data_IF_468108641049
#
_entry.id   IF_468108641049
#
_cell.length_a   1.000
_cell.length_b   1.000
_cell.length_c   1.000
_cell.angle_alpha   90.00
_cell.angle_beta   90.00
_cell.angle_gamma   90.00
#
_symmetry.space_group_name_H-M   'P 1'
#
loop_
_entity.id
_entity.type
_entity.pdbx_description
1 polymer ?
#
# COMPACT_ATOMS: atom_id res chain seq x y z
N UNK A 1 -32.99 35.58 53.33
CA UNK A 1 -31.84 35.23 52.65
C UNK A 1 -31.54 34.08 51.35
N UNK A 2 -31.22 34.64 50.43
CA UNK A 2 -32.14 33.55 49.17
C UNK A 2 -29.90 33.43 48.49
N UNK A 3 -29.74 31.90 48.59
CA UNK A 3 -28.84 31.73 48.13
C UNK A 3 -28.40 31.51 46.85
N UNK A 4 -27.42 32.06 45.87
CA UNK A 4 -27.49 32.07 44.97
C UNK A 4 -25.72 31.48 44.14
N UNK A 5 -26.59 30.02 43.66
CA UNK A 5 -25.32 29.10 43.72
C UNK A 5 -24.46 29.50 41.99
N UNK A 6 -23.63 29.49 41.70
CA UNK A 6 -23.45 29.31 40.13
C UNK A 6 -23.43 27.98 39.37
N UNK A 7 -24.47 28.03 38.61
CA UNK A 7 -24.74 26.76 37.67
C UNK A 7 -23.28 26.53 36.57
N UNK A 8 -22.55 25.53 37.16
CA UNK A 8 -21.20 25.11 36.22
C UNK A 8 -22.00 24.43 35.01
N UNK A 9 -22.74 24.15 34.75
CA UNK A 9 -23.92 23.10 33.66
C UNK A 9 -23.57 24.40 32.09
N UNK A 10 -23.31 25.70 32.16
CA UNK A 10 -23.65 26.26 31.13
C UNK A 10 -22.03 26.33 30.46
N UNK A 11 -21.01 26.70 31.38
CA UNK A 11 -19.25 26.98 30.60
C UNK A 11 -18.79 26.18 29.75
N UNK A 12 -19.19 24.60 30.36
CA UNK A 12 -18.67 23.50 29.47
C UNK A 12 -19.07 23.31 27.90
N UNK A 13 -20.77 23.78 27.82
CA UNK A 13 -21.24 23.92 26.59
C UNK A 13 -20.87 25.14 25.64
N UNK A 14 -20.49 25.76 26.54
CA UNK A 14 -19.84 26.90 25.64
C UNK A 14 -18.28 26.98 25.25
N UNK A 15 -17.80 26.29 25.94
CA UNK A 15 -16.02 25.79 25.68
C UNK A 15 -16.10 24.76 24.38
N UNK A 16 -16.93 23.72 24.52
CA UNK A 16 -16.77 22.72 23.57
C UNK A 16 -17.80 23.42 22.13
N UNK A 17 -18.86 24.03 22.67
CA UNK A 17 -19.27 24.76 20.95
C UNK A 17 -17.90 25.34 20.38
N UNK A 18 -17.23 26.12 21.15
CA UNK A 18 -16.19 27.60 20.98
C UNK A 18 -15.09 26.07 19.91
N UNK A 19 -15.10 24.96 20.79
CA UNK A 19 -13.40 23.78 20.44
C UNK A 19 -14.10 23.51 18.73
N UNK A 20 -15.33 23.31 18.96
CA UNK A 20 -15.92 22.73 17.74
C UNK A 20 -16.18 24.03 16.71
N UNK A 21 -16.18 24.96 17.00
CA UNK A 21 -16.50 25.85 15.45
C UNK A 21 -15.01 26.35 15.47
N UNK A 22 -13.88 26.25 16.41
CA UNK A 22 -12.37 26.56 15.79
C UNK A 22 -12.17 25.29 15.12
N UNK A 23 -12.37 24.04 15.32
CA UNK A 23 -12.33 22.58 14.22
C UNK A 23 -13.11 23.03 13.02
N UNK A 24 -14.25 23.51 13.07
CA UNK A 24 -14.72 23.81 11.74
C UNK A 24 -13.75 24.95 10.78
N UNK A 25 -13.55 25.80 11.64
CA UNK A 25 -12.97 27.28 11.03
C UNK A 25 -11.40 26.61 10.35
N UNK A 26 -10.54 25.84 11.18
CA UNK A 26 -9.33 25.01 11.32
C UNK A 26 -9.59 24.46 9.66
N UNK A 27 -10.79 23.56 9.48
CA UNK A 27 -11.08 22.53 8.63
C UNK A 27 -11.36 23.18 7.32
N UNK A 28 -11.80 24.91 7.18
CA UNK A 28 -12.39 25.24 6.16
C UNK A 28 -11.02 26.06 5.63
N UNK A 29 -10.12 26.81 7.05
CA UNK A 29 -8.77 26.92 6.50
C UNK A 29 -7.55 25.71 5.73
N UNK A 30 -7.89 24.62 6.22
CA UNK A 30 -7.40 23.90 5.19
C UNK A 30 -7.81 23.25 4.48
N UNK A 31 -9.29 23.51 3.89
CA UNK A 31 -9.97 23.58 2.87
C UNK A 31 -9.51 24.30 1.49
N UNK A 32 -9.42 26.10 2.10
CA UNK A 32 -8.64 27.12 1.09
C UNK A 32 -7.21 27.04 1.05
N UNK A 33 -6.29 25.80 0.99
CA UNK A 33 -5.32 25.80 0.22
C UNK A 33 -4.78 25.13 -0.56
N UNK A 34 -6.26 24.41 -1.13
CA UNK A 34 -6.29 23.62 -2.15
C UNK A 34 -5.93 24.53 -3.32
N UNK A 35 -4.94 24.72 -4.53
CA UNK A 35 -5.17 25.49 -5.88
C UNK A 35 -6.43 25.43 -5.96
N UNK A 36 -7.92 26.18 -6.46
CA UNK A 36 -8.47 26.09 -7.29
C UNK A 36 -8.34 25.70 -8.41
N UNK A 37 -9.08 24.98 -9.55
CA UNK A 37 -8.61 25.53 -10.95
C UNK A 37 -9.28 26.33 -11.55
N UNK A 38 -8.84 27.71 -11.32
CA UNK A 38 -9.72 28.49 -12.11
C UNK A 38 -9.22 28.32 -13.84
N UNK A 39 -10.43 27.94 -14.47
CA UNK A 39 -10.68 27.82 -16.17
C UNK A 39 -10.96 26.62 -16.70
N UNK A 40 -11.77 25.90 -15.90
CA UNK A 40 -12.86 24.64 -16.34
C UNK A 40 -14.02 25.32 -16.66
N UNK A 41 -15.11 25.38 -17.73
CA UNK A 41 -16.14 25.92 -17.79
C UNK A 41 -16.78 24.72 -18.05
N UNK A 42 -17.58 24.10 -17.58
CA UNK A 42 -18.26 22.68 -17.94
C UNK A 42 -19.01 22.31 -19.41
N UNK A 43 -19.21 21.53 -19.86
CA UNK A 43 -19.67 21.38 -21.28
C UNK A 43 -20.55 21.84 -21.82
N UNK A 44 -20.21 23.40 -22.91
CA UNK A 44 -21.43 23.66 -23.01
C UNK A 44 -22.97 23.03 -23.79
N UNK A 45 -24.29 23.00 -23.51
CA UNK A 45 -25.28 22.10 -24.15
C UNK A 45 -25.01 22.12 -25.76
N UNK A 46 -24.46 20.98 -26.19
CA UNK A 46 -24.32 20.81 -27.39
C UNK A 46 -25.43 19.84 -28.08
N UNK A 47 -25.51 19.68 -28.94
CA UNK A 47 -26.56 19.39 -29.55
C UNK A 47 -26.58 17.53 -29.28
N UNK A 48 -27.76 16.79 -28.93
CA UNK A 48 -28.22 15.08 -28.97
C UNK A 48 -27.16 14.53 -30.76
N UNK A 49 -26.15 14.35 -30.87
CA UNK A 49 -25.80 13.72 -32.61
C UNK A 49 -25.85 12.01 -31.67
N UNK A 50 -26.39 11.26 -32.95
CA UNK A 50 -26.48 9.69 -32.39
C UNK A 50 -25.93 9.03 -31.76
N UNK A 51 -25.30 7.80 -31.05
CA UNK A 51 -23.75 6.97 -30.88
C UNK A 51 -23.45 6.69 -32.32
N UNK A 52 -22.47 7.35 -32.22
CA UNK A 52 -21.11 7.00 -32.87
C UNK A 52 -20.88 5.67 -33.14
N UNK A 53 -21.55 5.03 -33.97
CA UNK A 53 -20.84 3.53 -34.36
C UNK A 53 -19.06 3.44 -33.88
N UNK A 54 -18.74 2.40 -32.85
CA UNK A 54 -17.55 2.07 -32.66
C UNK A 54 -16.35 2.05 -33.70
N UNK A 55 -15.69 3.10 -33.54
CA UNK A 55 -14.22 2.77 -34.64
C UNK A 55 -13.45 1.75 -34.47
N UNK A 56 -13.75 1.04 -35.99
CA UNK A 56 -12.67 -0.12 -35.70
C UNK A 56 -11.49 0.08 -35.25
N UNK A 57 -11.57 -1.56 -33.97
CA UNK A 57 -10.25 -1.28 -33.68
C UNK A 57 -8.83 -1.49 -34.34
N UNK A 58 -7.74 -0.73 -33.77
CA UNK A 58 -7.02 -0.63 -34.80
C UNK A 58 -5.62 -1.95 -34.32
N UNK A 59 -5.06 -2.17 -35.22
CA UNK A 59 -4.11 -3.24 -35.34
C UNK A 59 -2.49 -3.09 -34.19
N UNK A 60 -2.76 -2.16 -33.86
CA UNK A 60 -1.74 -1.34 -32.52
C UNK A 60 -2.42 -1.46 -31.44
N UNK A 61 -3.71 -1.59 -31.13
CA UNK A 61 -4.56 -1.26 -29.75
C UNK A 61 -4.59 -3.37 -29.72
N UNK A 62 -3.75 -3.97 -30.32
CA UNK A 62 -4.08 -5.72 -29.90
C UNK A 62 -3.15 -5.54 -28.63
N UNK A 63 -3.66 -5.77 -27.13
CA UNK A 63 -3.38 -6.07 -26.15
C UNK A 63 -2.71 -5.62 -25.07
N UNK A 64 -2.47 -4.39 -24.90
CA UNK A 64 -1.71 -3.64 -23.68
C UNK A 64 -2.26 -4.40 -22.27
N UNK A 65 -2.98 -5.25 -21.95
CA UNK A 65 -3.51 -5.70 -20.48
C UNK A 65 -3.26 -7.15 -21.09
N UNK A 66 -1.59 -7.58 -20.62
CA UNK A 66 -0.80 -9.10 -20.78
C UNK A 66 -1.77 -10.01 -20.64
N UNK A 67 -2.11 -11.01 -21.49
CA UNK A 67 -3.06 -12.04 -21.66
C UNK A 67 -2.40 -13.15 -20.28
N UNK A 68 -2.49 -13.51 -19.14
CA UNK A 68 -2.19 -14.36 -17.74
C UNK A 68 -1.85 -15.71 -18.39
N UNK A 69 -0.25 -16.22 -18.35
CA UNK A 69 0.12 -17.47 -18.69
C UNK A 69 1.16 -17.96 -17.16
N UNK A 70 0.50 -18.83 -16.52
CA UNK A 70 0.96 -19.20 -15.20
C UNK A 70 2.26 -19.70 -15.16
N UNK A 71 3.32 -19.26 -14.73
CA UNK A 71 4.87 -19.57 -14.85
C UNK A 71 5.02 -21.13 -13.87
N UNK A 72 5.95 -21.69 -14.49
CA UNK A 72 6.21 -23.18 -13.56
C UNK A 72 7.57 -22.88 -12.94
N UNK A 73 7.41 -23.16 -11.22
CA UNK A 73 8.37 -22.97 -10.32
C UNK A 73 9.58 -24.00 -10.91
N UNK A 74 10.96 -23.62 -10.63
CA UNK A 74 11.75 -24.74 -10.16
C UNK A 74 11.31 -25.57 -9.45
N UNK A 75 11.95 -26.70 -9.25
CA UNK A 75 12.03 -28.01 -8.34
C UNK A 75 12.51 -27.18 -7.07
N UNK A 76 11.85 -28.18 -5.91
CA UNK A 76 12.18 -27.68 -4.71
C UNK A 76 13.75 -27.85 -4.60
N UNK A 77 13.81 -26.80 -3.68
CA UNK A 77 15.57 -26.67 -3.70
C UNK A 77 16.50 -25.85 -4.41
N UNK A 78 15.69 -25.51 -5.64
CA UNK A 78 16.31 -24.24 -6.52
C UNK A 78 16.20 -23.27 -5.92
N UNK A 79 17.23 -22.43 -6.65
CA UNK A 79 17.69 -20.88 -6.52
C UNK A 79 16.63 -20.12 -7.09
N UNK A 80 16.86 -18.53 -7.30
CA UNK A 80 16.31 -17.71 -7.49
C UNK A 80 17.15 -16.90 -7.69
N UNK A 81 17.81 -16.10 -9.05
CA UNK A 81 17.89 -14.52 -9.01
C UNK A 81 16.84 -13.29 -8.77
N UNK A 82 17.30 -13.11 -7.58
CA UNK A 82 16.86 -12.11 -7.16
C UNK A 82 17.08 -10.20 -7.31
N UNK A 83 16.61 -9.38 -7.42
CA UNK A 83 16.44 -8.27 -6.87
C UNK A 83 15.18 -7.42 -6.53
N UNK A 84 15.72 -6.65 -5.34
CA UNK A 84 15.05 -5.44 -4.42
C UNK A 84 15.19 -3.99 -4.74
N UNK A 85 14.35 -3.66 -5.67
CA UNK A 85 14.48 -2.12 -6.04
C UNK A 85 13.41 -1.20 -5.05
N UNK A 86 14.03 -0.03 -4.83
CA UNK A 86 13.37 0.53 -3.71
C UNK A 86 14.09 2.37 -4.23
N UNK A 87 12.90 2.88 -4.61
CA UNK A 87 12.84 4.26 -4.55
C UNK A 87 12.90 4.94 -2.56
N UNK A 88 13.97 5.72 -2.64
CA UNK A 88 14.30 6.65 -1.89
C UNK A 88 14.74 8.10 -1.67
N UNK A 89 14.03 8.87 -0.86
CA UNK A 89 15.17 10.17 -0.87
C UNK A 89 16.12 10.30 -0.30
N UNK A 90 17.48 11.16 -0.24
CA UNK A 90 18.39 10.96 0.27
C UNK A 90 18.10 11.15 2.16
N UNK A 91 17.34 11.78 2.35
CA UNK A 91 16.67 11.53 3.82
C UNK A 91 16.84 10.66 4.41
N UNK A 92 16.05 9.64 3.64
CA UNK A 92 15.15 8.25 4.18
C UNK A 92 16.88 7.25 4.46
N UNK A 93 16.03 6.23 4.96
CA UNK A 93 17.24 5.20 5.81
C UNK A 93 16.89 3.86 4.93
N UNK A 94 17.70 3.17 4.45
CA UNK A 94 17.31 2.12 4.06
C UNK A 94 18.35 0.79 4.56
N UNK A 95 19.29 0.99 5.64
CA UNK A 95 20.11 0.04 6.11
C UNK A 95 19.31 -0.81 6.31
N UNK A 96 18.16 -1.16 6.50
CA UNK A 96 17.61 -2.57 6.77
C UNK A 96 17.53 -3.39 5.60
N UNK A 97 18.24 -3.10 4.44
CA UNK A 97 18.53 -4.16 3.24
C UNK A 97 19.74 -4.77 3.41
N UNK A 98 20.40 -4.42 4.47
CA UNK A 98 21.80 -5.22 4.93
C UNK A 98 21.18 -6.19 5.02
N UNK A 99 20.39 -6.50 5.91
CA UNK A 99 19.76 -7.60 6.54
C UNK A 99 19.45 -8.88 5.21
N UNK A 100 19.41 -8.53 3.82
CA UNK A 100 19.22 -9.56 2.97
C UNK A 100 20.29 -9.65 2.23
N UNK A 101 20.19 -11.13 2.19
CA UNK A 101 21.54 -11.36 1.71
C UNK A 101 21.17 -12.27 0.03
N UNK A 102 21.73 -12.19 -0.79
CA UNK A 102 21.96 -13.06 -2.30
C UNK A 102 20.27 -12.49 -2.68
N UNK A 103 20.12 -11.19 -2.71
CA UNK A 103 19.47 -10.11 -3.18
C UNK A 103 20.28 -9.41 -4.14
N UNK A 104 20.28 -8.89 -5.27
CA UNK A 104 20.10 -7.83 -6.08
C UNK A 104 19.63 -6.34 -5.02
N UNK A 105 20.52 -5.59 -4.20
CA UNK A 105 19.91 -3.76 -4.18
C UNK A 105 19.87 -3.21 -5.06
N UNK A 106 18.71 -2.69 -5.83
CA UNK A 106 18.27 -1.64 -6.93
C UNK A 106 18.36 -0.12 -6.13
N UNK A 107 18.52 0.67 -5.24
CA UNK A 107 18.65 1.66 -4.91
C UNK A 107 18.74 2.85 -5.71
N UNK A 108 17.49 3.58 -5.93
CA UNK A 108 17.53 5.07 -6.99
C UNK A 108 17.03 5.94 -5.41
N UNK A 109 18.06 6.71 -5.16
CA UNK A 109 17.61 8.60 -4.69
C UNK A 109 16.93 8.99 -5.78
N UNK A 110 16.16 9.44 -5.60
CA UNK A 110 15.38 10.39 -6.64
C UNK A 110 15.54 11.92 -6.24
N UNK A 111 15.84 11.64 -5.45
CA UNK A 111 16.25 13.82 -5.16
C UNK A 111 17.50 14.00 -5.34
N UNK A 112 18.25 12.94 -5.63
CA UNK A 112 20.02 13.42 -6.24
C UNK A 112 19.71 12.94 -7.51
N UNK A 113 20.06 13.99 -8.59
CA UNK A 113 20.83 14.60 -9.58
C UNK A 113 21.63 13.56 -10.34
N UNK A 114 22.58 13.09 -9.34
CA UNK A 114 24.10 13.08 -9.56
C UNK A 114 23.83 11.68 -9.12
N UNK A 115 22.99 10.82 -8.49
CA UNK A 115 23.22 9.48 -7.63
C UNK A 115 22.71 8.48 -9.24
N UNK A 116 23.23 7.20 -9.14
CA UNK A 116 23.03 6.32 -9.76
C UNK A 116 22.63 4.90 -8.97
N UNK A 117 21.64 4.16 -10.00
CA UNK A 117 21.20 4.48 -11.18
C UNK A 117 20.08 5.47 -11.38
N UNK A 118 19.99 6.16 -11.84
CA UNK A 118 19.27 7.41 -12.55
C UNK A 118 17.93 7.17 -12.98
N UNK A 119 17.41 8.22 -12.83
CA UNK A 119 15.93 8.27 -13.47
C UNK A 119 15.92 9.32 -13.98
N UNK A 120 14.84 9.35 -15.38
CA UNK A 120 14.57 11.01 -15.92
C UNK A 120 14.31 12.13 -15.24
N UNK A 121 13.22 12.06 -14.65
CA UNK A 121 12.44 13.03 -13.43
C UNK A 121 12.12 12.23 -12.15
N UNK A 122 12.28 13.00 -10.93
CA UNK A 122 11.51 12.95 -9.75
C UNK A 122 9.69 12.90 -9.98
N UNK A 123 8.86 12.12 -10.68
CA UNK A 123 8.07 12.47 -10.85
C UNK A 123 6.86 10.97 -10.78
N UNK A 124 5.81 10.91 -10.30
CA UNK A 124 5.18 10.01 -10.07
C UNK A 124 5.66 9.01 -9.34
N UNK A 125 5.94 9.31 -7.75
CA UNK A 125 6.54 8.55 -6.75
C UNK A 125 7.02 7.52 -7.40
N UNK A 126 7.28 5.86 -6.47
CA UNK A 126 7.85 5.06 -7.11
C UNK A 126 8.04 4.54 -8.43
N UNK A 127 6.91 4.97 -9.16
CA UNK A 127 6.40 4.12 -10.24
C UNK A 127 7.43 4.79 -11.46
N UNK A 128 8.74 6.12 -11.57
CA UNK A 128 9.21 6.36 -12.52
C UNK A 128 10.55 5.20 -12.23
N UNK A 129 10.64 4.93 -10.95
CA UNK A 129 11.60 4.07 -10.53
C UNK A 129 11.51 2.40 -11.33
N UNK A 130 10.15 1.58 -10.39
CA UNK A 130 9.81 0.32 -11.17
C UNK A 130 10.00 0.79 -12.45
N UNK A 131 8.90 1.76 -13.33
CA UNK A 131 9.27 1.84 -14.99
C UNK A 131 10.59 2.01 -15.48
N UNK A 132 11.48 2.59 -14.55
CA UNK A 132 12.79 2.88 -15.48
C UNK A 132 13.82 1.83 -15.32
N UNK A 133 13.42 1.05 -14.22
CA UNK A 133 14.13 -0.33 -13.44
C UNK A 133 13.83 -1.36 -14.79
N UNK A 134 12.67 -1.71 -15.02
CA UNK A 134 11.97 -2.77 -15.72
C UNK A 134 12.29 -2.05 -17.26
N UNK A 135 12.63 -1.29 -17.98
CA UNK A 135 12.76 -0.58 -19.28
C UNK A 135 14.86 -0.66 -19.33
N UNK A 136 15.57 -0.15 -18.25
CA UNK A 136 16.82 -0.22 -18.07
C UNK A 136 17.69 -1.85 -18.32
N UNK A 137 16.98 -2.57 -17.74
CA UNK A 137 17.11 -4.09 -17.15
C UNK A 137 16.44 -5.27 -18.37
N UNK A 138 15.60 -4.74 -19.14
CA UNK A 138 14.85 -5.32 -19.48
C UNK A 138 14.98 -7.07 -20.22
N UNK A 139 16.72 -6.91 -21.09
CA UNK A 139 17.07 -8.08 -21.26
C UNK A 139 17.96 -9.08 -20.44
N UNK A 140 17.65 -8.35 -19.13
CA UNK A 140 18.56 -8.93 -18.33
C UNK A 140 17.84 -8.91 -16.65
N UNK A 141 16.61 -8.90 -17.03
CA UNK A 141 16.08 -9.03 -15.43
C UNK A 141 16.18 -9.93 -14.68
N UNK A 142 16.26 -10.16 -13.20
CA UNK A 142 16.24 -11.43 -12.57
C UNK A 142 15.09 -11.95 -12.89
N UNK A 143 15.12 -13.54 -12.50
CA UNK A 143 13.60 -14.22 -11.90
C UNK A 143 12.81 -13.56 -11.10
N UNK A 144 13.06 -12.84 -10.20
CA UNK A 144 12.19 -12.43 -9.46
C UNK A 144 12.49 -11.12 -8.99
N UNK A 145 11.64 -9.61 -9.19
CA UNK A 145 11.78 -8.32 -8.75
C UNK A 145 10.86 -8.01 -7.88
N UNK A 146 11.26 -7.68 -6.86
CA UNK A 146 11.03 -7.02 -5.88
C UNK A 146 10.61 -5.82 -5.48
N UNK A 147 9.27 -4.81 -5.56
CA UNK A 147 9.33 -3.71 -5.95
C UNK A 147 8.95 -3.04 -4.40
N UNK A 148 9.39 -2.56 -3.80
CA UNK A 148 9.13 -2.17 -2.37
C UNK A 148 9.66 -0.19 -1.78
N UNK A 149 8.61 0.16 -0.94
CA UNK A 149 9.02 1.14 -0.45
C UNK A 149 10.10 1.51 0.43
N UNK A 150 10.96 2.35 1.06
CA UNK A 150 12.15 2.73 1.61
C UNK A 150 12.30 2.08 3.10
N UNK A 151 11.14 2.50 3.89
CA UNK A 151 10.43 2.53 5.08
C UNK A 151 10.93 0.58 5.11
N UNK A 152 11.49 0.43 6.31
CA UNK A 152 11.36 -0.33 7.15
C UNK A 152 9.87 -1.33 7.93
N UNK A 153 9.47 -0.10 8.45
CA UNK A 153 8.18 -0.18 9.12
C UNK A 153 7.28 0.55 8.68
N UNK A 154 5.68 -0.34 8.07
CA UNK A 154 5.07 0.88 7.90
C UNK A 154 3.48 0.17 8.33
N UNK A 155 2.77 1.69 8.00
CA UNK A 155 1.34 0.88 8.06
C UNK A 155 0.59 0.10 7.42
N UNK A 156 1.25 -0.24 6.40
CA UNK A 156 0.61 -1.07 5.07
C UNK A 156 1.40 -2.43 5.19
N UNK A 157 2.54 -2.22 5.46
CA UNK A 157 3.01 -3.64 5.85
C UNK A 157 2.41 -4.62 6.64
N UNK A 158 2.64 -5.66 6.70
CA UNK A 158 2.27 -6.86 7.23
C UNK A 158 1.27 -7.15 8.74
N UNK A 159 0.91 -6.77 9.93
CA UNK A 159 0.67 -7.07 11.08
C UNK A 159 1.56 -8.50 11.39
N UNK A 160 1.41 -9.90 10.88
CA UNK A 160 1.38 -11.20 11.00
C UNK A 160 2.95 -10.95 10.81
N UNK A 161 3.67 -10.28 9.65
CA UNK A 161 5.42 -10.00 9.16
C UNK A 161 5.70 -8.86 10.28
N UNK A 162 4.89 -8.70 11.76
CA UNK A 162 5.67 -7.75 12.27
C UNK A 162 5.98 -6.23 11.87
N UNK A 163 4.99 -5.94 10.93
CA UNK A 163 5.15 -4.76 9.73
C UNK A 163 6.81 -4.31 9.45
N UNK A 164 7.21 -5.93 9.23
CA UNK A 164 9.04 -5.30 8.52
C UNK A 164 8.93 -5.66 7.71
N UNK A 165 9.63 -4.88 6.29
CA UNK A 165 9.63 -4.94 5.33
C UNK A 165 11.05 -6.13 5.01
N UNK A 166 11.93 -6.35 5.91
CA UNK A 166 12.66 -7.01 5.66
C UNK A 166 12.26 -8.42 5.67
N UNK A 167 11.52 -9.06 6.53
CA UNK A 167 10.82 -9.96 6.98
C UNK A 167 9.77 -10.39 5.87
N UNK A 168 9.18 -9.47 5.60
CA UNK A 168 8.21 -9.55 4.14
C UNK A 168 9.32 -9.48 2.70
N UNK A 169 10.37 -9.58 2.75
CA UNK A 169 11.07 -9.99 1.47
C UNK A 169 11.77 -11.47 1.90
N UNK A 170 12.13 -11.37 3.12
CA UNK A 170 12.50 -13.25 3.29
C UNK A 170 11.58 -14.29 3.27
N UNK A 171 10.26 -13.84 3.72
CA UNK A 171 8.98 -14.99 3.77
C UNK A 171 8.75 -15.07 2.18
N UNK A 172 8.39 -14.00 1.41
CA UNK A 172 8.04 -14.32 0.03
C UNK A 172 8.04 -15.34 -0.27
N UNK A 173 7.20 -16.29 -0.80
CA UNK A 173 7.53 -17.38 -1.76
C UNK A 173 7.46 -16.98 -3.08
N UNK A 174 8.71 -17.34 -3.20
CA UNK A 174 9.47 -17.14 -4.72
C UNK A 174 8.75 -17.66 -5.61
N UNK A 175 8.19 -19.27 -5.56
CA UNK A 175 7.40 -20.28 -6.51
C UNK A 175 5.77 -19.50 -6.97
N UNK A 176 5.21 -18.58 -5.49
CA UNK A 176 4.05 -17.90 -5.54
C UNK A 176 4.59 -17.17 -6.82
N UNK A 177 5.63 -16.27 -6.85
CA UNK A 177 5.73 -15.19 -7.59
C UNK A 177 5.92 -15.79 -9.13
N UNK A 178 6.34 -16.94 -9.19
CA UNK A 178 6.37 -17.49 -10.76
C UNK A 178 5.34 -17.97 -11.09
N UNK A 179 4.66 -18.70 -10.63
CA UNK A 179 3.43 -19.14 -10.68
C UNK A 179 2.17 -18.06 -11.35
N UNK A 180 2.17 -16.99 -10.26
CA UNK A 180 1.11 -15.46 -10.55
C UNK A 180 1.64 -14.54 -11.23
N UNK A 181 2.67 -14.70 -11.93
CA UNK A 181 3.68 -13.60 -12.66
C UNK A 181 3.91 -12.27 -11.60
N UNK A 182 2.57 -12.09 -11.21
CA UNK A 182 2.65 -10.48 -10.66
C UNK A 182 1.95 -11.16 -9.15
N UNK A 183 2.75 -10.75 -7.75
CA UNK A 183 1.53 -10.91 -6.46
C UNK A 183 1.82 -9.45 -5.82
N UNK A 184 1.53 -8.72 -5.37
CA UNK A 184 1.18 -8.13 -4.28
C UNK A 184 1.59 -8.57 -3.23
N UNK A 185 2.76 -7.32 -2.52
CA UNK A 185 3.57 -7.65 -1.02
C UNK A 185 2.44 -8.14 0.48
N UNK A 186 1.48 -7.16 0.04
CA UNK A 186 0.28 -7.09 0.96
C UNK A 186 -1.05 -7.87 0.26
N UNK A 187 -1.01 -8.57 1.76
CA UNK A 187 -2.16 -9.77 1.73
C UNK A 187 -3.45 -8.89 2.07
N UNK A 188 -3.57 -8.05 3.51
CA UNK A 188 -4.14 -6.54 3.84
C UNK A 188 -5.87 -6.35 2.49
N UNK A 189 -6.86 -6.73 2.58
CA UNK A 189 -7.92 -5.81 1.98
C UNK A 189 -7.97 -4.46 2.03
N UNK A 190 -7.47 -3.79 2.84
CA UNK A 190 -8.10 -2.31 3.05
C UNK A 190 -7.31 -1.48 3.29
N UNK A 191 -6.56 -0.57 2.42
CA UNK A 191 -7.63 -0.30 1.46
C UNK A 191 -7.29 -0.55 0.19
N UNK A 192 -7.96 -1.24 -0.78
CA UNK A 192 -8.07 -1.50 -2.01
C UNK A 192 -9.39 -2.84 -2.96
N UNK A 193 -9.14 -3.84 -1.80
CA UNK A 193 -10.60 -4.91 -1.93
C UNK A 193 -11.45 -4.71 -1.78
N UNK A 194 -11.94 -5.57 -1.92
CA UNK A 194 -12.35 -5.87 -3.58
C UNK A 194 -13.21 -4.68 -4.30
N UNK A 195 -13.21 -4.09 -3.88
CA UNK A 195 -13.84 -2.89 -5.26
C UNK A 195 -12.93 -1.38 -4.34
N UNK A 196 -11.65 -0.81 -4.64
CA UNK A 196 -11.83 0.58 -4.26
C UNK A 196 -12.05 1.57 -5.00
N UNK A 197 -11.90 1.67 -6.55
CA UNK A 197 -12.38 2.97 -6.99
C UNK A 197 -12.95 2.49 -8.39
N UNK A 198 -13.86 3.26 -8.01
CA UNK A 198 -15.30 3.65 -9.21
C UNK A 198 -15.05 4.46 -10.14
N UNK A 199 -14.75 4.28 -11.01
CA UNK A 199 -14.45 5.26 -12.10
C UNK A 199 -15.83 5.76 -12.98
N UNK A 200 -16.41 5.39 -12.65
CA UNK A 200 -18.09 5.76 -13.38
C UNK A 200 -18.50 6.76 -12.35
N UNK A 201 -18.22 7.07 -10.64
CA UNK A 201 -18.72 7.75 -9.91
C UNK A 201 -18.60 9.31 -10.12
N UNK A 202 -19.44 10.12 -10.10
CA UNK A 202 -19.49 11.53 -10.55
C UNK A 202 -19.56 12.44 -9.61
N UNK A 203 -19.83 12.05 -8.15
CA UNK A 203 -19.43 12.39 -6.38
C UNK A 203 -18.00 12.40 -5.79
N UNK A 204 -17.72 13.76 -5.67
CA UNK A 204 -16.42 13.50 -5.33
C UNK A 204 -16.72 12.84 -3.61
N UNK A 205 -15.61 12.25 -3.29
CA UNK A 205 -15.55 11.97 -2.61
C UNK A 205 -13.84 11.99 -1.82
N UNK A 206 -14.26 12.61 -0.27
CA UNK A 206 -12.77 13.12 0.06
C UNK A 206 -11.67 12.23 1.19
N UNK A 207 -12.18 10.57 0.99
CA UNK A 207 -11.78 9.70 1.25
C UNK A 207 -10.93 8.92 -0.09
N UNK A 208 -11.68 9.77 -0.77
CA UNK A 208 -10.84 8.39 -2.35
C UNK A 208 -10.61 9.72 -3.10
N UNK A 209 -9.52 10.32 -2.84
CA UNK A 209 -9.55 11.92 -3.97
C UNK A 209 -8.37 11.05 -4.73
N UNK A 210 -8.23 10.18 -5.15
CA UNK A 210 -7.49 9.74 -6.19
C UNK A 210 -8.55 9.29 -7.55
N UNK A 211 -9.82 8.87 -7.24
CA UNK A 211 -10.19 8.03 -8.03
C UNK A 211 -10.58 8.73 -9.65
N UNK A 212 -11.00 10.09 -9.14
CA UNK A 212 -11.01 11.29 -10.44
C UNK A 212 -9.82 11.02 -11.41
N UNK A 213 -8.63 11.26 -11.14
CA UNK A 213 -7.01 11.03 -11.39
C UNK A 213 -7.08 9.55 -11.79
N UNK A 214 -7.54 8.74 -11.41
CA UNK A 214 -7.38 7.39 -11.66
C UNK A 214 -8.03 7.34 -12.77
N UNK A 215 -9.54 7.62 -13.42
CA UNK A 215 -10.67 7.89 -14.53
C UNK A 215 -9.40 8.86 -15.24
N UNK A 216 -9.35 9.65 -15.22
CA UNK A 216 -8.24 10.13 -16.04
C UNK A 216 -7.30 9.87 -16.74
N UNK A 217 -6.20 9.27 -15.89
CA UNK A 217 -5.15 8.23 -15.98
C UNK A 217 -5.54 6.89 -17.32
N UNK A 218 -6.81 6.60 -17.01
CA UNK A 218 -7.21 5.38 -17.40
C UNK A 218 -7.66 5.90 -19.07
N UNK A 219 -7.88 6.95 -18.77
CA UNK A 219 -8.31 7.66 -20.58
C UNK A 219 -7.57 8.08 -21.47
N UNK A 220 -6.45 8.23 -20.61
CA UNK A 220 -5.24 8.84 -21.42
C UNK A 220 -3.77 7.61 -21.28
N UNK A 221 -3.79 6.62 -20.56
CA UNK A 221 -3.24 5.26 -21.12
C UNK A 221 -3.80 4.27 -21.52
N UNK A 222 -4.67 4.08 -21.80
CA UNK A 222 -5.85 3.57 -22.55
C UNK A 222 -6.95 3.99 -22.96
N UNK A 223 -6.62 4.79 -24.13
CA UNK A 223 -7.82 5.41 -25.03
C UNK A 223 -9.06 4.86 -25.71
N UNK A 224 -8.13 3.08 -25.95
CA UNK A 224 -9.42 2.61 -26.79
C UNK A 224 -10.18 1.59 -25.81
N UNK A 225 -9.72 1.66 -24.41
CA UNK A 225 -10.01 0.49 -23.77
C UNK A 225 -11.45 1.09 -22.81
N UNK A 226 -12.60 0.58 -23.02
CA UNK A 226 -13.25 0.88 -21.78
C UNK A 226 -13.48 1.17 -20.26
N UNK A 227 -13.98 2.14 -19.73
CA UNK A 227 -12.94 2.32 -18.39
C UNK A 227 -14.47 1.00 -17.51
N UNK A 228 -12.99 0.64 -17.02
CA UNK A 228 -13.94 -0.26 -16.19
C UNK A 228 -15.00 -0.16 -15.02
N UNK A 229 -16.24 -0.96 -14.50
CA UNK A 229 -17.18 -1.00 -13.70
C UNK A 229 -16.60 -0.16 -12.20
N UNK A 230 -15.87 -1.19 -11.95
CA UNK A 230 -14.56 -1.09 -10.13
C UNK A 230 -13.75 -1.46 -10.98
N UNK A 231 -12.07 -0.78 -10.07
CA UNK A 231 -11.03 -1.46 -9.87
C UNK A 231 -10.85 -1.98 -8.41
N UNK A 232 -10.00 -2.95 -8.46
CA UNK A 232 -9.89 -3.41 -7.25
C UNK A 232 -8.69 -4.50 -6.58
N UNK A 233 -7.80 -3.85 -5.94
CA UNK A 233 -6.15 -4.71 -5.70
C UNK A 233 -6.07 -4.18 -4.67
N UNK A 234 -4.71 -4.88 -4.02
CA UNK A 234 -4.11 -3.92 -2.75
C UNK A 234 -3.67 -2.96 -2.81
N UNK A 235 -3.67 -1.98 -2.07
CA UNK A 235 -2.72 -0.99 -2.00
C UNK A 235 -1.27 -0.74 -2.51
N UNK A 236 -0.88 0.25 -2.46
CA UNK A 236 0.75 1.02 -2.06
C UNK A 236 1.41 0.35 -3.06
N UNK A 237 1.36 -0.11 -4.16
CA UNK A 237 2.47 -0.13 -5.08
C UNK A 237 3.97 -0.80 -4.51
N UNK A 238 3.58 -2.07 -3.82
CA UNK A 238 4.64 -2.65 -2.94
C UNK A 238 4.38 -4.12 -3.75
N UNK A 239 5.09 -4.61 -4.82
CA UNK A 239 4.54 -6.01 -5.31
C UNK A 239 5.96 -6.82 -6.21
N UNK A 240 5.71 -8.04 -5.75
CA UNK A 240 6.94 -8.81 -6.86
C UNK A 240 6.40 -9.55 -8.02
N UNK A 241 7.65 -9.42 -8.90
CA UNK A 241 7.55 -9.95 -10.14
C UNK A 241 8.18 -10.73 -10.80
N UNK A 242 7.69 -12.13 -11.91
CA UNK A 242 8.95 -13.04 -12.29
C UNK A 242 8.88 -12.25 -13.70
N UNK A 243 10.53 -12.55 -13.32
CA UNK A 243 10.79 -12.02 -15.51
C UNK A 243 10.08 -12.14 -16.23
N UNK A 244 9.29 -13.45 -16.59
CA UNK A 244 8.87 -14.16 -17.74
C UNK A 244 7.34 -12.75 -17.83
N UNK A 245 6.39 -12.65 -16.40
CA UNK A 245 5.86 -12.26 -16.40
C UNK A 245 6.28 -10.40 -16.57
N UNK A 246 7.12 -9.81 -16.19
CA UNK A 246 7.63 -8.36 -16.84
C UNK A 246 7.80 -8.55 -18.14
N UNK A 247 8.45 -9.37 -18.87
CA UNK A 247 8.78 -9.69 -20.35
C UNK A 247 7.67 -9.87 -21.33
N UNK A 248 6.34 -10.24 -20.72
CA UNK A 248 5.26 -9.89 -21.07
C UNK A 248 4.69 -9.04 -21.85
N UNK A 249 4.72 -8.07 -21.11
CA UNK A 249 4.55 -6.67 -21.36
C UNK A 249 5.65 -6.13 -22.21
N UNK A 250 5.55 -5.66 -23.70
CA UNK A 250 6.54 -5.52 -24.55
C UNK A 250 7.47 -4.15 -24.09
N UNK A 251 8.60 -4.27 -24.13
CA UNK A 251 9.50 -2.82 -23.94
C UNK A 251 8.81 -1.40 -24.01
N UNK A 252 8.54 -1.28 -25.29
CA UNK A 252 7.93 -0.25 -25.94
C UNK A 252 6.49 0.13 -25.45
N UNK A 253 6.06 -0.40 -24.59
CA UNK A 253 4.46 -0.28 -23.68
C UNK A 253 5.28 0.11 -22.71
N UNK A 254 6.38 -0.29 -21.67
CA UNK A 254 6.83 0.14 -20.43
C UNK A 254 7.59 1.55 -20.63
N UNK A 255 8.13 1.80 -22.13
CA UNK A 255 8.61 3.03 -22.19
C UNK A 255 7.30 3.81 -22.44
N UNK A 256 6.39 3.77 -23.07
CA UNK A 256 5.11 4.17 -23.02
C UNK A 256 4.18 4.85 -21.89
N UNK A 257 4.73 3.83 -20.97
CA UNK A 257 3.18 4.61 -20.01
C UNK A 257 4.87 5.48 -18.92
N UNK A 258 6.36 4.98 -19.15
CA UNK A 258 7.07 6.16 -18.53
C UNK A 258 6.66 7.46 -19.04
N UNK A 259 6.42 7.95 -20.46
CA UNK A 259 6.23 9.02 -21.25
C UNK A 259 5.33 9.71 -20.68
N UNK A 260 4.00 8.95 -20.73
CA UNK A 260 2.66 9.35 -20.16
C UNK A 260 3.04 9.83 -18.50
N UNK A 261 3.65 9.33 -17.57
CA UNK A 261 4.07 9.62 -16.26
C UNK A 261 5.15 11.27 -16.16
N UNK A 262 6.01 11.25 -17.61
CA UNK A 262 6.57 12.47 -17.55
C UNK A 262 5.91 13.27 -18.03
N UNK A 263 4.86 13.70 -19.62
CA UNK A 263 3.95 13.94 -20.03
C UNK A 263 2.87 14.91 -19.27
N UNK A 264 2.68 13.81 -18.36
CA UNK A 264 1.20 14.22 -17.64
C UNK A 264 0.78 15.71 -17.26
N UNK A 265 -0.23 16.55 -16.77
CA UNK A 265 0.12 17.56 -16.17
C UNK A 265 -0.60 17.04 -15.02
N UNK A 266 -0.82 16.20 -14.48
CA UNK A 266 -0.87 14.84 -12.96
C UNK A 266 -0.12 15.34 -12.16
N UNK A 267 0.09 15.97 -10.57
CA UNK A 267 1.06 16.30 -10.30
C UNK A 267 1.53 14.82 -9.55
N UNK A 268 2.58 14.81 -9.02
CA UNK A 268 3.45 13.42 -8.40
C UNK A 268 2.57 12.95 -7.56
N UNK A 269 1.57 13.42 -6.68
CA UNK A 269 0.99 12.93 -5.79
C UNK A 269 0.01 11.88 -6.09
N UNK A 270 -0.89 12.65 -7.83
CA UNK A 270 -1.76 11.87 -8.18
C UNK A 270 -1.49 10.89 -9.39
N UNK A 271 -0.72 11.66 -9.98
CA UNK A 271 0.15 10.63 -10.81
C UNK A 271 0.81 9.09 -10.61
N UNK A 272 1.19 9.08 -9.24
CA UNK A 272 1.52 8.06 -8.76
C UNK A 272 0.71 7.22 -8.22
N UNK A 273 -0.60 7.67 -7.57
CA UNK A 273 -1.94 6.94 -7.39
C UNK A 273 -2.76 6.14 -8.51
N UNK A 274 -2.55 7.36 -9.79
CA UNK A 274 -3.09 6.01 -10.74
C UNK A 274 -2.09 5.05 -11.50
N UNK A 275 -0.77 4.83 -10.88
CA UNK A 275 -0.22 3.73 -10.83
C UNK A 275 -0.42 2.88 -10.17
N UNK A 276 -0.34 3.51 -8.52
CA UNK A 276 -0.69 2.01 -7.63
C UNK A 276 -1.89 0.99 -7.71
N UNK A 277 -3.23 1.85 -8.56
CA UNK A 277 -4.15 1.01 -9.13
C UNK A 277 -4.06 0.57 -10.92
N UNK A 278 -3.26 0.54 -11.31
CA UNK A 278 -2.95 -0.11 -12.43
C UNK A 278 -1.96 -1.55 -12.55
N UNK A 279 -1.09 -0.95 -11.57
CA UNK A 279 0.38 -2.68 -11.68
C UNK A 279 -0.34 -3.78 -12.02
N UNK A 280 -1.40 -4.00 -10.65
CA UNK A 280 -1.97 -5.63 -10.99
C UNK A 280 -2.85 -5.38 -12.50
N UNK A 281 -3.34 -4.69 -13.20
CA UNK A 281 -3.81 -4.57 -14.26
C UNK A 281 -2.94 -4.62 -15.52
N UNK A 282 -1.52 -3.68 -15.66
CA UNK A 282 -0.86 -4.29 -16.55
C UNK A 282 -0.51 -5.57 -16.29
N UNK A 283 -0.11 -6.18 -15.26
CA UNK A 283 0.80 -7.48 -15.60
C UNK A 283 -0.22 -8.76 -15.12
N UNK A 284 -1.42 -8.94 -14.72
CA UNK A 284 -2.49 -9.97 -14.46
C UNK A 284 -3.48 -9.81 -15.43
N UNK A 285 -3.68 -8.40 -16.30
CA UNK A 285 -4.62 -8.15 -17.43
C UNK A 285 -6.16 -8.02 -16.62
N UNK A 286 -6.32 -8.13 -15.05
CA UNK A 286 -7.37 -8.27 -14.52
C UNK A 286 -7.63 -7.14 -13.51
N UNK A 287 -8.86 -6.27 -14.15
CA UNK A 287 -9.53 -5.21 -13.36
C UNK A 287 -9.61 -5.37 -11.53
N UNK A 288 -9.95 -6.38 -11.18
CA UNK A 288 -9.80 -7.09 -9.82
C UNK A 288 -8.76 -7.98 -9.39
N UNK A 289 -8.05 -7.68 -8.71
CA UNK A 289 -7.07 -8.72 -8.59
C UNK A 289 -6.71 -8.67 -6.83
N UNK A 290 -7.84 -9.42 -6.05
CA UNK A 290 -7.88 -9.49 -4.97
C UNK A 290 -7.85 -10.90 -3.80
N UNK A 291 -7.20 -11.46 -4.12
CA UNK A 291 -7.15 -12.73 -3.72
C UNK A 291 -7.50 -12.68 -2.11
N UNK A 292 -8.22 -14.26 -1.49
CA UNK A 292 -8.50 -14.49 -0.24
C UNK A 292 -7.21 -13.92 0.62
N UNK A 293 -7.29 -13.40 1.70
CA UNK A 293 -6.45 -12.68 2.48
C UNK A 293 -5.78 -14.35 3.16
N UNK A 294 -6.51 -14.96 3.65
CA UNK A 294 -5.83 -15.85 4.05
C UNK A 294 -4.98 -17.21 3.45
N UNK A 295 -5.74 -16.70 1.42
CA UNK A 295 -4.70 -17.69 0.76
C UNK A 295 -3.49 -16.74 0.70
N UNK A 296 -3.73 -15.81 0.44
CA UNK A 296 -2.30 -14.65 0.11
C UNK A 296 -1.46 -14.82 1.41
N UNK A 297 -1.67 -15.11 2.61
CA UNK A 297 -1.03 -15.49 3.66
C UNK A 297 -0.46 -16.59 4.00
N UNK A 298 -0.90 -17.94 3.60
CA UNK A 298 -0.51 -19.03 3.68
C UNK A 298 0.58 -19.49 2.40
N UNK A 299 -0.08 -18.82 0.93
CA UNK A 299 1.02 -19.41 -0.08
C UNK A 299 1.91 -18.20 -0.45
N UNK A 300 2.04 -17.09 0.35
CA UNK A 300 2.84 -16.08 0.19
C UNK A 300 3.91 -15.98 1.08
N UNK A 301 3.37 -15.96 1.77
CA UNK A 301 4.51 -16.03 3.52
C UNK A 301 4.30 -17.05 4.13
N UNK A 302 3.60 -18.45 4.11
CA UNK A 302 3.50 -19.53 5.03
C UNK A 302 3.03 -19.56 6.50
N UNK A 303 2.46 -18.37 6.44
CA UNK A 303 1.32 -18.50 7.33
C UNK A 303 -0.18 -18.80 7.37
N UNK A 304 -0.29 -20.22 7.98
CA UNK A 304 -1.40 -21.08 7.13
C UNK A 304 -2.16 -21.37 8.07
N UNK A 305 -3.80 -21.33 8.05
CA UNK A 305 -4.82 -21.42 8.19
C UNK A 305 -5.62 -22.44 7.37
N UNK A 306 -6.29 -23.48 8.31
CA UNK A 306 -7.59 -24.28 7.90
C UNK A 306 -8.33 -23.84 7.34
N UNK A 307 -8.89 -23.00 7.84
CA UNK A 307 -10.65 -21.96 7.91
C UNK A 307 -9.96 -20.84 8.70
N UNK A 308 -11.07 -19.93 7.82
CA UNK A 308 -11.28 -17.95 7.75
C UNK A 308 -11.24 -17.69 9.36
N UNK A 309 -12.23 -18.79 10.43
CA UNK A 309 -12.13 -17.92 11.34
C UNK A 309 -11.28 -17.90 12.31
N UNK A 310 -10.19 -18.68 12.47
CA UNK A 310 -9.48 -18.69 13.34
C UNK A 310 -8.00 -17.60 12.97
N UNK A 311 -7.70 -17.16 11.94
CA UNK A 311 -7.24 -16.46 10.71
C UNK A 311 -7.56 -15.18 11.25
N UNK A 312 -9.35 -15.05 11.30
CA UNK A 312 -9.63 -13.45 11.49
C UNK A 312 -9.76 -13.19 12.74
N UNK A 313 -9.47 -14.40 13.66
CA UNK A 313 -9.33 -14.33 15.49
C UNK A 313 -7.60 -13.58 15.32
N UNK A 314 -6.94 -13.57 14.46
CA UNK A 314 -5.81 -13.71 14.27
C UNK A 314 -5.38 -12.20 13.94
N UNK A 315 -6.53 -11.94 12.71
CA UNK A 315 -6.31 -10.40 12.51
C UNK A 315 -7.12 -9.68 13.18
N UNK A 316 -7.88 -9.85 14.24
CA UNK A 316 -8.57 -9.08 15.03
C UNK A 316 -8.11 -8.70 16.36
N UNK A 317 -6.74 -9.64 16.62
CA UNK A 317 -6.04 -9.49 17.81
C UNK A 317 -4.55 -8.52 17.09
N UNK A 318 -4.31 -8.61 15.78
CA UNK A 318 -3.49 -7.66 15.81
C UNK A 318 -3.83 -6.33 15.58
N UNK A 319 -4.66 -6.24 14.96
CA UNK A 319 -5.58 -4.85 14.70
C UNK A 319 -5.62 -4.04 16.42
N UNK A 320 -6.38 -5.30 17.70
CA UNK A 320 -6.07 -4.55 18.78
C UNK A 320 -4.67 -4.18 19.04
N UNK A 321 -3.63 -5.31 19.17
CA UNK A 321 -2.23 -4.55 19.45
C UNK A 321 -1.49 -3.35 18.89
N UNK A 322 -1.78 -2.92 17.56
CA UNK A 322 -2.00 -2.49 17.28
C UNK A 322 -2.53 -0.50 17.16
N UNK A 323 -3.88 -0.63 17.74
CA UNK A 323 -4.18 0.02 18.54
C UNK A 323 -3.03 0.38 19.76
N UNK A 324 -2.95 -0.38 20.52
CA UNK A 324 -2.50 -0.14 21.89
C UNK A 324 -1.03 0.13 22.03
N UNK A 325 -0.28 -0.23 20.86
CA UNK A 325 0.93 -0.10 20.40
C UNK A 325 0.71 1.65 20.30
N UNK A 326 0.01 2.04 19.29
CA UNK A 326 -0.60 3.60 18.97
C UNK A 326 -0.34 4.01 20.13
N UNK A 327 -1.44 3.67 21.01
CA UNK A 327 -1.95 4.46 22.49
C UNK A 327 -0.53 4.87 23.40
N UNK A 328 0.33 3.39 23.52
CA UNK A 328 1.29 3.33 24.50
C UNK A 328 2.43 4.22 23.59
N UNK A 329 2.66 4.38 22.37
CA UNK A 329 3.87 5.74 22.04
C UNK A 329 2.77 6.78 22.18
N UNK A 330 1.75 6.91 22.01
CA UNK A 330 1.04 8.51 22.20
C UNK A 330 1.34 8.57 23.94
N UNK A 331 1.33 8.03 25.01
CA UNK A 331 1.44 7.81 26.61
C UNK A 331 3.23 8.23 26.59
N UNK A 332 4.11 7.47 25.93
CA UNK A 332 5.02 7.97 25.82
C UNK A 332 5.71 8.80 25.35
N UNK A 333 5.64 10.10 24.10
CA UNK A 333 5.41 10.93 23.85
C UNK A 333 4.90 12.11 24.97
N UNK A 334 4.05 12.29 25.11
CA UNK A 334 3.64 13.17 26.68
C UNK A 334 4.54 12.83 27.65
N UNK A 335 4.95 11.67 27.95
CA UNK A 335 6.29 11.72 28.98
C UNK A 335 7.22 12.39 28.97
N UNK A 336 8.01 12.15 27.71
CA UNK A 336 8.76 12.93 27.13
C UNK A 336 8.69 14.89 27.24
N UNK A 337 7.72 15.32 26.70
CA UNK A 337 6.92 16.22 26.60
C UNK A 337 6.63 16.73 28.01
N UNK A 338 6.42 16.43 28.78
CA UNK A 338 6.63 16.42 30.37
C UNK A 338 7.97 16.62 31.24
N UNK A 339 8.43 15.50 30.62
CA UNK A 339 9.97 15.51 31.22
C UNK A 339 11.09 16.86 30.70
N UNK A 340 10.66 17.32 29.33
CA UNK A 340 11.46 18.59 28.75
C UNK A 340 10.97 19.61 29.29
N UNK A 341 9.90 19.96 29.38
CA UNK A 341 9.29 21.27 30.60
C UNK A 341 9.84 21.22 31.34
N UNK A 342 9.63 20.13 32.09
CA UNK A 342 10.30 20.06 33.73
C UNK A 342 12.22 20.36 33.52
N UNK A 343 12.40 20.03 32.69
CA UNK A 343 14.09 20.38 32.21
C UNK A 343 14.32 21.87 31.67
N UNK A 344 13.44 22.79 31.05
CA UNK A 344 13.43 23.93 30.63
C UNK A 344 12.93 24.59 31.69
N UNK A 345 11.90 23.86 32.71
CA UNK A 345 11.54 25.45 33.80
C UNK A 345 10.02 25.82 33.01
N UNK A 346 9.72 25.29 32.51
CA UNK A 346 8.80 25.98 31.89
C UNK A 346 7.39 25.72 32.81
N UNK A 347 7.32 25.95 33.42
CA UNK A 347 5.93 25.72 34.30
C UNK A 347 4.32 26.04 33.62
N UNK A 348 4.09 27.31 32.45
CA UNK A 348 3.54 27.35 32.02
C UNK A 348 2.97 26.52 30.95
N UNK A 349 3.66 25.51 30.18
CA UNK A 349 3.39 24.59 29.72
C UNK A 349 2.49 23.43 30.63
N UNK A 350 3.53 22.84 31.66
CA UNK A 350 3.14 21.80 32.68
C UNK A 350 2.16 22.16 32.99
N UNK A 351 1.56 23.05 32.83
CA UNK A 351 -0.50 23.84 33.63
C UNK A 351 -1.03 23.41 32.88
N UNK A 352 -0.85 23.11 31.63
CA UNK A 352 -1.76 23.16 30.59
C UNK A 352 -1.13 21.22 29.98
N UNK A 353 -0.54 21.09 30.15
CA UNK A 353 -0.28 19.25 29.99
C UNK A 353 -0.81 17.97 30.53
N UNK A 354 -1.90 17.39 29.98
CA UNK A 354 -2.44 16.33 30.99
C UNK A 354 -1.64 15.33 31.49
N UNK A 355 -1.01 15.41 32.82
CA UNK A 355 -0.34 14.50 33.53
C UNK A 355 -0.46 13.48 33.07
N UNK A 356 -0.12 12.40 32.48
CA UNK A 356 -0.59 10.84 32.40
C UNK A 356 -1.12 10.28 33.92
N UNK A 357 -2.44 9.84 33.78
CA UNK A 357 -2.76 8.42 34.84
C UNK A 357 -1.60 7.52 34.94
N UNK A 358 -0.97 7.66 35.49
CA UNK A 358 0.72 6.32 35.35
C UNK A 358 -0.01 5.15 35.23
N UNK A 359 -1.53 4.83 35.74
CA UNK A 359 -2.08 3.67 36.08
C UNK A 359 -2.61 2.98 34.18
N UNK A 360 -2.52 4.09 33.18
CA UNK A 360 -3.42 3.91 31.81
C UNK A 360 -2.25 2.84 31.33
N UNK A 361 -1.04 3.98 31.36
CA UNK A 361 0.08 3.24 30.38
C UNK A 361 0.53 1.73 31.24
N UNK A 362 0.73 1.49 32.27
CA UNK A 362 1.03 0.41 32.78
C UNK A 362 -0.01 -0.40 32.11
N UNK A 363 -1.30 -0.45 32.17
CA UNK A 363 -2.38 -1.09 31.59
C UNK A 363 -2.67 -1.14 30.31
N UNK A 364 -2.01 -0.63 29.25
CA UNK A 364 -1.58 -0.77 28.16
C UNK A 364 -0.73 -1.78 27.90
N UNK A 365 0.56 -1.37 28.53
CA UNK A 365 1.63 -2.64 28.61
C UNK A 365 1.40 -3.68 29.08
N UNK A 366 1.00 -4.11 30.26
CA UNK A 366 -0.02 -5.26 30.89
C UNK A 366 -0.62 -5.84 29.50
N UNK A 367 -1.63 -5.36 28.88
CA UNK A 367 -2.74 -5.81 27.32
C UNK A 367 -1.61 -6.28 26.43
N UNK A 368 -0.88 -5.18 25.75
CA UNK A 368 0.33 -5.73 24.58
C UNK A 368 1.18 -6.93 25.47
N UNK A 369 1.22 -7.63 26.41
CA UNK A 369 1.61 -8.17 27.04
C UNK A 369 1.14 -9.88 26.40
N UNK A 370 -0.19 -9.71 26.81
CA UNK A 370 -0.85 -10.57 27.29
C UNK A 370 -1.74 -10.76 25.88
N UNK A 371 -1.72 -10.16 25.22
CA UNK A 371 -2.48 -10.36 23.89
C UNK A 371 -1.11 -10.68 23.03
N UNK A 372 -0.42 -10.12 23.06
CA UNK A 372 1.14 -10.27 22.38
C UNK A 372 1.36 -11.48 22.48
N UNK A 373 1.19 -12.55 23.77
CA UNK A 373 1.40 -13.57 24.18
C UNK A 373 0.86 -14.52 22.91
N UNK A 374 -0.96 -14.75 23.05
CA UNK A 374 -1.72 -15.20 22.28
C UNK A 374 -1.69 -14.86 20.69
N UNK A 375 -1.27 -13.99 20.42
CA UNK A 375 -1.27 -13.62 19.05
C UNK A 375 0.26 -14.22 18.14
N UNK A 376 1.41 -13.86 19.58
CA UNK A 376 2.16 -14.90 18.73
C UNK A 376 2.47 -16.34 18.39
N UNK A 377 1.49 -17.35 19.57
CA UNK A 377 1.24 -18.59 19.81
C UNK A 377 0.37 -19.04 18.29
N UNK A 378 -0.76 -18.33 18.18
CA UNK A 378 -1.61 -19.06 16.81
C UNK A 378 -0.61 -18.42 15.58
N UNK A 379 0.15 -16.80 15.56
CA UNK A 379 0.97 -17.06 14.38
C UNK A 379 2.06 -17.84 14.10
N UNK A 380 2.96 -18.21 15.18
CA UNK A 380 3.66 -19.64 15.21
C UNK A 380 3.03 -20.46 15.07
N UNK A 381 2.12 -21.18 15.25
CA UNK A 381 1.44 -22.52 14.79
C UNK A 381 1.25 -22.54 13.32
N UNK A 382 0.56 -21.23 12.67
CA UNK A 382 0.29 -21.07 11.55
C UNK A 382 1.62 -20.92 10.53
N UNK A 383 2.65 -20.24 11.19
CA UNK A 383 3.93 -20.73 10.26
C UNK A 383 4.22 -22.18 10.28
N UNK A 384 4.00 -22.63 11.49
CA UNK A 384 4.57 -24.05 11.84
C UNK A 384 4.13 -25.13 10.18
N UNK A 385 2.30 -24.63 10.41
CA UNK A 385 1.80 -25.57 9.12
C UNK A 385 2.25 -25.20 7.95
N UNK A 386 2.06 -24.38 7.75
CA UNK A 386 3.12 -23.37 6.17
C UNK A 386 4.11 -23.50 6.12
N UNK A 387 5.31 -24.72 7.11
CA UNK A 387 6.33 -25.08 6.65
C UNK A 387 5.94 -26.74 5.56
N UNK A 388 4.24 -27.16 5.28
CA UNK A 388 4.37 -28.21 4.46
C UNK A 388 3.88 -27.75 3.26
N UNK A 389 4.95 -27.96 1.90
CA UNK A 389 4.42 -27.50 0.55
C UNK A 389 2.53 -27.65 0.16
N UNK A 390 2.23 -28.85 0.85
CA UNK A 390 1.11 -29.86 0.67
C UNK A 390 -0.46 -28.72 1.44
N UNK A 391 0.40 -28.44 2.31
CA UNK A 391 -0.33 -27.50 2.99
C UNK A 391 -0.90 -26.17 2.65
N UNK A 392 0.04 -25.22 1.88
CA UNK A 392 0.24 -24.35 1.18
C UNK A 392 -0.57 -25.03 -0.24
N UNK A 393 -0.20 -25.83 -0.71
CA UNK A 393 -0.93 -25.80 -1.91
C UNK A 393 -2.57 -26.39 -1.84
N UNK A 394 -3.29 -26.97 -0.60
CA UNK A 394 -4.60 -27.14 -0.56
C UNK A 394 -5.46 -26.22 0.03
N UNK A 395 -4.68 -25.36 0.51
CA UNK A 395 -5.24 -24.25 1.26
C UNK A 395 -5.42 -22.62 -0.26
N UNK A 396 -4.40 -22.48 -0.86
CA UNK A 396 -4.65 -21.97 -2.33
C UNK A 396 -5.44 -22.53 -3.40
N UNK A 397 -5.51 -23.89 -2.78
CA UNK A 397 -6.66 -24.83 -4.19
C UNK A 397 -5.61 -25.27 -5.38
N UNK A 398 -4.43 -25.29 -4.99
CA UNK A 398 -3.86 -25.59 -6.33
C UNK A 398 -3.53 -27.16 -6.22
N UNK A 399 -3.29 -28.19 -7.37
CA UNK A 399 -2.80 -29.42 -7.81
C UNK A 399 -1.21 -29.44 -6.77
N UNK A 400 -1.54 -30.64 -6.18
CA UNK A 400 -0.20 -31.06 -5.44
C UNK A 400 0.37 -32.62 -5.63
N UNK A 401 1.71 -32.74 -6.40
CA UNK A 401 1.75 -34.31 -5.74
C UNK A 401 3.23 -34.47 -5.24
N UNK A 402 3.22 -35.77 -5.05
CA UNK A 402 4.92 -35.85 -3.98
C UNK A 402 5.74 -35.68 -5.03
N UNK A 403 6.88 -34.66 -4.39
CA UNK A 403 8.12 -34.60 -4.70
C UNK A 403 7.66 -32.38 -5.26
N UNK A 404 6.28 -32.02 -5.54
CA UNK A 404 6.06 -31.08 -5.67
C UNK A 404 6.27 -29.83 -4.62
N UNK A 405 6.70 -28.91 -5.19
CA UNK A 405 7.28 -27.74 -3.80
C UNK A 405 6.25 -26.77 -3.39
N UNK A 406 6.66 -25.36 -2.39
CA UNK A 406 5.47 -24.46 -2.67
C UNK A 406 5.08 -23.73 -3.26
#
# INVERSE_FOLDING_TARGET
MISLIPKAGIQISIIILLFILTLIIASQRLSASIPQIKGWTGPSKGQNKAPVAPTPIAAEDIFIISNFTAGVPKPPGSNYTRALVVPRLRQERVDWINELDDIKKEIYVVDDPNSLPRIPKNKGREAMVYLTYLIDNYDNLPEIMIFMHAHREAWHHEEPLNRDAAEMVKRLSLERVVRNGFVNLRCDWTPGCPGWIHPHTTQENSEKPEEASVLKGWTDIFPSIPIPGVIGGQCCAEFALSRERAQAVPREHLIYYRDWLLRTNLVDYYSGRVWEYLWHIIFTGQYVYCPAERVCFCDGYGLCFDDDQPFLELKKLGNILYGLRLELDHWRKKEQEVASAKKERNFTALAKMEVPKMSRKQQVEQEIRQKGAIFNELKNAAFARGQDPRVRARIAGRPWKEGDGF
#
